data_IF_795635649955
#
_entry.id   IF_795635649955
#
_cell.length_a   1.000
_cell.length_b   1.000
_cell.length_c   1.000
_cell.angle_alpha   90.00
_cell.angle_beta   90.00
_cell.angle_gamma   90.00
#
_symmetry.space_group_name_H-M   'P 1'
#
loop_
_entity.id
_entity.type
_entity.pdbx_description
1 polymer ?
#
# COMPACT_ATOMS: atom_id res chain seq x y z
N UNK A 1 -23.49 -1.50 4.90
CA UNK A 1 -21.96 -1.33 5.64
C UNK A 1 -20.46 -1.70 4.99
N UNK A 2 -19.60 -0.46 5.74
CA UNK A 2 -18.55 -1.22 5.21
C UNK A 2 -17.68 -2.22 6.21
N UNK A 3 -17.38 -3.26 5.16
CA UNK A 3 -16.82 -4.18 5.69
C UNK A 3 -14.80 -3.46 6.46
N UNK A 4 -14.67 -4.45 7.32
CA UNK A 4 -13.64 -4.36 7.88
C UNK A 4 -12.27 -4.38 6.80
N UNK A 5 -12.59 -5.54 6.19
CA UNK A 5 -11.46 -5.76 5.22
C UNK A 5 -11.23 -4.63 3.66
N UNK A 6 -12.59 -4.32 3.28
CA UNK A 6 -13.04 -2.76 2.51
C UNK A 6 -12.18 -1.67 3.42
N UNK A 7 -12.50 -1.53 4.67
CA UNK A 7 -11.83 -0.51 5.19
C UNK A 7 -10.38 0.08 4.81
N UNK A 8 -9.58 -1.01 5.19
CA UNK A 8 -8.19 -1.41 4.87
C UNK A 8 -7.72 -1.50 3.38
N UNK A 9 -7.95 -2.14 3.03
CA UNK A 9 -8.43 -2.02 1.19
C UNK A 9 -8.22 -0.34 0.63
N UNK A 10 -9.37 0.41 1.27
CA UNK A 10 -9.90 2.02 1.02
C UNK A 10 -8.30 2.61 1.30
N UNK A 11 -7.61 2.61 2.82
CA UNK A 11 -6.79 3.42 3.39
C UNK A 11 -5.03 2.91 2.40
N UNK A 12 -4.95 1.67 1.95
CA UNK A 12 -4.13 1.12 1.32
C UNK A 12 -4.04 1.45 -0.35
N UNK A 13 -5.15 1.54 -0.79
CA UNK A 13 -5.71 2.80 -1.95
C UNK A 13 -5.20 4.03 -1.80
N UNK A 14 -5.62 4.66 -1.15
CA UNK A 14 -5.57 6.32 -0.78
C UNK A 14 -4.06 6.54 -0.52
N UNK A 15 -3.71 5.53 0.10
CA UNK A 15 -2.03 6.08 0.48
C UNK A 15 -1.48 5.68 -0.18
N UNK A 16 -1.71 4.98 -1.38
CA UNK A 16 -0.99 4.41 -2.52
C UNK A 16 -0.94 5.38 -3.81
N UNK A 17 -2.79 6.28 -3.74
CA UNK A 17 -2.63 7.31 -5.07
C UNK A 17 -2.06 8.46 -4.62
N UNK A 18 -2.31 8.86 -3.23
CA UNK A 18 -1.69 10.08 -3.20
C UNK A 18 -0.35 10.09 -3.07
N UNK A 19 0.41 8.93 -3.02
CA UNK A 19 2.02 8.50 -3.48
C UNK A 19 2.52 9.04 -4.28
N UNK A 20 1.74 7.88 -5.41
CA UNK A 20 2.21 7.55 -6.70
C UNK A 20 1.86 9.09 -7.63
N UNK A 21 0.37 9.35 -7.79
CA UNK A 21 -0.13 10.83 -8.40
C UNK A 21 0.82 11.97 -7.99
N UNK A 22 0.74 12.40 -6.41
CA UNK A 22 1.56 13.66 -6.08
C UNK A 22 2.73 13.69 -5.36
N UNK A 23 3.01 12.51 -4.48
CA UNK A 23 4.44 12.66 -4.14
C UNK A 23 5.41 12.43 -4.53
N UNK A 24 5.04 11.42 -4.88
CA UNK A 24 6.77 10.48 -6.12
C UNK A 24 6.72 11.56 -7.43
N UNK A 25 6.10 11.73 -8.25
CA UNK A 25 6.76 12.80 -9.36
C UNK A 25 6.94 13.99 -8.59
N UNK A 26 7.25 14.56 -7.33
CA UNK A 26 7.48 15.51 -6.62
C UNK A 26 8.62 15.83 -5.94
N UNK A 27 8.69 14.30 -5.54
CA UNK A 27 10.36 13.95 -4.64
C UNK A 27 11.02 13.06 -5.19
N UNK A 28 10.94 11.91 -6.10
CA UNK A 28 11.16 10.88 -6.53
C UNK A 28 12.05 11.11 -7.85
N UNK A 29 10.62 11.36 -8.80
CA UNK A 29 10.85 11.65 -10.25
C UNK A 29 11.30 10.33 -10.98
N UNK A 30 12.20 10.31 -11.45
CA UNK A 30 12.97 8.82 -12.23
C UNK A 30 14.05 8.35 -11.37
N UNK A 31 14.10 8.80 -10.20
CA UNK A 31 15.04 8.04 -9.06
C UNK A 31 14.15 7.07 -8.46
N UNK A 32 14.60 5.38 -8.47
CA UNK A 32 13.55 4.32 -8.58
C UNK A 32 13.81 4.12 -7.02
N UNK A 33 15.22 4.11 -6.43
CA UNK A 33 15.63 4.07 -5.11
C UNK A 33 15.28 4.74 -3.97
N UNK A 34 14.56 5.80 -4.44
CA UNK A 34 14.00 7.39 -3.51
C UNK A 34 12.41 6.68 -3.40
N UNK A 35 11.76 6.35 -4.68
CA UNK A 35 10.74 5.60 -4.92
C UNK A 35 10.70 4.34 -3.69
N UNK A 36 11.47 3.00 -3.97
CA UNK A 36 11.55 2.53 -3.22
C UNK A 36 11.65 2.66 -1.63
N UNK A 37 12.12 3.43 -1.01
CA UNK A 37 12.28 4.29 0.09
C UNK A 37 10.87 4.44 0.79
N UNK A 38 10.67 5.57 0.00
CA UNK A 38 9.57 6.08 0.53
C UNK A 38 8.10 5.13 0.35
N UNK A 39 8.35 4.08 -0.55
CA UNK A 39 7.34 3.10 -0.66
C UNK A 39 7.31 2.61 0.63
N UNK A 40 8.49 1.77 1.16
CA UNK A 40 8.36 1.12 2.39
C UNK A 40 8.54 1.96 3.40
N UNK A 41 8.30 3.18 3.83
CA UNK A 41 7.81 3.86 4.23
C UNK A 41 6.62 4.67 4.68
N UNK A 42 5.70 4.28 3.52
CA UNK A 42 4.08 4.22 3.55
C UNK A 42 3.52 2.85 3.60
N UNK A 43 4.33 2.04 3.31
CA UNK A 43 3.81 0.37 3.93
C UNK A 43 3.80 0.39 5.18
N UNK A 44 4.88 0.91 5.77
CA UNK A 44 4.78 0.87 7.84
C UNK A 44 3.94 1.75 8.03
N UNK A 45 3.93 3.11 7.54
CA UNK A 45 2.58 3.77 7.94
C UNK A 45 1.02 3.09 8.02
N UNK A 46 0.90 2.11 6.80
CA UNK A 46 -0.12 1.68 6.36
C UNK A 46 -0.59 0.74 7.71
N UNK A 47 0.91 -0.38 8.08
CA UNK A 47 0.46 -1.28 9.37
C UNK A 47 0.77 -0.80 10.29
N UNK A 48 1.27 0.51 10.68
CA UNK A 48 1.06 0.98 11.87
C UNK A 48 -0.29 1.49 12.23
N UNK A 49 -0.97 2.23 11.15
CA UNK A 49 -2.13 2.43 11.34
C UNK A 49 -3.30 1.58 11.81
N UNK A 50 -3.40 0.44 10.72
CA UNK A 50 -4.00 -0.96 10.66
C UNK A 50 -3.75 -1.69 12.06
N UNK A 51 -2.07 -2.08 12.51
CA UNK A 51 -1.62 -2.14 13.48
C UNK A 51 -2.49 -1.40 14.84
N UNK A 52 -2.19 -0.36 14.89
CA UNK A 52 -2.98 0.40 15.87
C UNK A 52 -4.46 0.06 16.25
N UNK A 53 -5.38 -0.18 15.46
CA UNK A 53 -6.61 -0.36 15.36
C UNK A 53 -6.79 -1.76 16.14
N UNK A 54 -6.29 -2.50 15.25
CA UNK A 54 -6.45 -4.09 15.43
C UNK A 54 -5.63 -4.71 16.11
N UNK A 55 -4.31 -4.03 16.82
CA UNK A 55 -3.93 -5.00 17.62
C UNK A 55 -4.11 -5.66 18.67
N UNK A 56 -4.09 -6.64 19.66
CA UNK A 56 -4.50 -7.47 20.19
C UNK A 56 -6.40 -7.81 20.27
N UNK A 57 -7.22 -7.42 19.22
CA UNK A 57 -8.05 -8.06 18.86
C UNK A 57 -8.23 -9.43 17.84
N UNK A 58 -9.53 -10.13 18.33
CA UNK A 58 -9.30 -11.59 17.44
C UNK A 58 -9.72 -11.57 15.84
N UNK A 59 -9.86 -10.27 15.24
CA UNK A 59 -10.49 -9.98 14.02
C UNK A 59 -9.85 -10.50 13.34
N UNK A 60 -10.21 -11.58 12.60
CA UNK A 60 -10.12 -12.72 11.72
C UNK A 60 -9.91 -11.38 10.06
N UNK A 61 -9.43 -11.78 9.19
CA UNK A 61 -9.54 -11.04 7.64
C UNK A 61 -9.32 -12.68 6.91
N UNK A 62 -10.16 -12.23 5.68
CA UNK A 62 -10.36 -12.98 4.23
C UNK A 62 -9.73 -12.62 3.36
N UNK A 63 -8.45 -13.35 3.11
CA UNK A 63 -7.69 -13.13 1.94
C UNK A 63 -8.03 -14.11 0.95
N UNK A 64 -8.36 -14.20 -0.18
CA UNK A 64 -8.73 -15.26 -1.03
C UNK A 64 -9.20 -16.42 -0.35
N UNK A 65 -9.87 -16.41 0.30
CA UNK A 65 -10.50 -17.61 1.14
C UNK A 65 -9.90 -18.13 2.10
N UNK A 66 -8.77 -17.26 2.52
CA UNK A 66 -8.06 -17.81 3.50
C UNK A 66 -7.96 -17.03 5.17
N UNK A 67 -8.28 -17.62 6.11
CA UNK A 67 -8.43 -16.54 7.12
C UNK A 67 -6.73 -16.11 7.50
N UNK A 68 -6.34 -14.93 7.61
CA UNK A 68 -5.26 -14.22 7.87
C UNK A 68 -5.48 -13.17 9.37
N UNK A 69 -4.36 -12.53 9.44
CA UNK A 69 -4.42 -11.70 10.76
C UNK A 69 -4.53 -10.35 9.35
N UNK A 70 -4.52 -9.20 10.71
CA UNK A 70 -4.23 -7.55 9.92
C UNK A 70 -3.20 -7.04 9.42
N UNK A 71 -2.13 -8.01 10.01
CA UNK A 71 -0.96 -7.90 9.61
C UNK A 71 -0.33 -8.08 7.65
N UNK A 72 -0.55 -9.38 7.43
CA UNK A 72 -0.56 -10.08 6.11
C UNK A 72 -1.78 -9.69 5.26
N UNK A 73 -3.13 -9.24 6.29
CA UNK A 73 -4.08 -8.67 4.97
C UNK A 73 -3.52 -7.14 4.53
N UNK A 74 -3.31 -6.60 5.16
CA UNK A 74 -2.92 -5.27 4.72
C UNK A 74 -1.70 -5.26 3.87
N UNK A 75 -0.56 -5.94 4.14
CA UNK A 75 0.70 -6.23 3.53
C UNK A 75 0.18 -6.56 1.89
N UNK A 76 -0.12 -8.06 1.99
CA UNK A 76 -0.28 -8.44 0.68
C UNK A 76 -1.66 -7.29 0.06
N UNK A 77 -2.17 -7.11 0.79
CA UNK A 77 -3.80 -6.30 -0.15
C UNK A 77 -2.67 -4.66 -0.64
N UNK A 78 -1.96 -4.60 0.23
CA UNK A 78 -0.92 -3.15 -0.24
C UNK A 78 -0.32 -3.14 -1.52
N UNK A 79 0.84 -4.63 -1.56
CA UNK A 79 2.08 -5.29 -2.77
C UNK A 79 0.70 -5.10 -4.40
N UNK A 80 -0.66 -5.67 -3.85
CA UNK A 80 -1.46 -5.75 -4.66
C UNK A 80 -2.04 -4.56 -5.91
N UNK A 81 -2.22 -3.53 -4.60
CA UNK A 81 -2.32 -2.09 -5.46
C UNK A 81 -1.26 -1.56 -5.92
N UNK A 82 -0.45 -1.69 -4.89
CA UNK A 82 1.17 -0.92 -5.66
C UNK A 82 1.61 -1.20 -7.02
N UNK A 83 1.50 -2.69 -7.19
CA UNK A 83 2.14 -3.39 -8.28
C UNK A 83 1.75 -2.61 -9.50
N UNK A 84 0.99 -2.76 -10.06
CA UNK A 84 -0.20 -1.76 -11.04
C UNK A 84 0.26 -0.49 -10.99
N UNK A 85 0.29 -0.05 -9.99
CA UNK A 85 0.53 2.00 -10.11
C UNK A 85 2.34 2.02 -9.61
N UNK A 86 2.97 1.10 -9.44
CA UNK A 86 4.26 1.19 -9.65
C UNK A 86 4.67 0.60 -11.03
N UNK A 87 4.12 -0.08 -11.84
CA UNK A 87 4.72 -0.69 -13.76
C UNK A 87 4.05 0.65 -13.99
N UNK A 88 2.70 1.51 -13.92
CA UNK A 88 2.39 2.51 -14.52
C UNK A 88 3.55 3.71 -14.64
N UNK A 89 4.17 3.96 -13.11
CA UNK A 89 5.01 5.05 -12.89
C UNK A 89 6.53 4.97 -13.54
N UNK A 90 6.84 4.09 -13.63
CA UNK A 90 8.01 3.60 -14.24
C UNK A 90 8.01 3.61 -15.65
N UNK A 91 6.88 3.51 -16.43
CA UNK A 91 6.69 3.74 -17.76
C UNK A 91 6.11 5.10 -18.53
N UNK A 92 6.22 6.16 -16.87
CA UNK A 92 5.77 7.35 -17.41
C UNK A 92 6.76 8.22 -16.72
N UNK A 93 7.75 7.94 -16.00
CA UNK A 93 8.74 8.49 -15.16
C UNK A 93 10.34 7.93 -15.11
N UNK A 94 10.48 6.51 -15.80
CA UNK A 94 11.28 5.70 -15.96
C UNK A 94 12.40 6.29 -16.90
N UNK A 95 13.76 6.09 -17.24
CA UNK A 95 14.22 6.48 -17.68
C UNK A 95 14.03 6.26 -19.57
N UNK A 96 14.17 6.84 -20.43
CA UNK A 96 14.30 6.32 -21.47
C UNK A 96 15.16 5.57 -22.17
N UNK A 97 14.77 4.58 -22.43
CA UNK A 97 15.13 3.16 -22.98
C UNK A 97 16.19 3.48 -24.41
#
# INVERSE_FOLDING_TARGET
>A
MLTVELAVILLNAVLLLLAYFWWYPRVAGADLRKVAVFDTLITLLALLIVGSRFWGTEQAFELFGFNTNWFWFTLVTYLILEMPLAIWYFRRYGPPR
#
